data_IF_090243609277
#
_entry.id   IF_090243609277
#
_cell.length_a   1.000
_cell.length_b   1.000
_cell.length_c   1.000
_cell.angle_alpha   90.00
_cell.angle_beta   90.00
_cell.angle_gamma   90.00
#
_symmetry.space_group_name_H-M   'P 1'
#
loop_
_entity.id
_entity.type
_entity.pdbx_description
1 polymer ?
#
# COMPACT_ATOMS: atom_id res chain seq x y z
N UNK A 1 38.73 -2.10 -8.08
CA UNK A 1 38.94 -3.41 -8.26
C UNK A 1 37.89 -3.91 -6.83
N UNK A 2 36.79 -3.67 -7.13
CA UNK A 2 35.97 -4.04 -6.03
C UNK A 2 35.04 -5.43 -6.40
N UNK A 3 35.23 -5.99 -5.75
CA UNK A 3 34.85 -7.48 -5.89
C UNK A 3 33.25 -7.29 -5.60
N UNK A 4 32.48 -7.11 -6.38
CA UNK A 4 31.09 -7.05 -5.95
C UNK A 4 30.78 -9.11 -5.97
N UNK A 5 31.04 -9.44 -4.87
CA UNK A 5 30.67 -10.94 -5.11
C UNK A 5 29.14 -11.20 -5.21
N UNK A 6 28.90 -11.72 -5.99
CA UNK A 6 27.80 -12.37 -6.83
C UNK A 6 27.60 -13.45 -5.76
N UNK A 7 26.43 -12.89 -5.19
CA UNK A 7 26.23 -13.96 -3.95
C UNK A 7 25.25 -15.06 -5.31
N UNK A 8 26.04 -16.21 -4.92
CA UNK A 8 25.34 -17.52 -6.05
C UNK A 8 24.16 -18.01 -5.39
N UNK A 9 23.03 -17.39 -5.47
CA UNK A 9 22.01 -17.96 -4.09
C UNK A 9 21.67 -19.60 -5.01
N UNK A 10 22.68 -20.50 -5.46
CA UNK A 10 21.92 -21.72 -5.52
C UNK A 10 21.24 -22.77 -4.91
N UNK A 11 21.18 -22.88 -3.50
CA UNK A 11 20.41 -23.00 -2.63
C UNK A 11 18.92 -22.28 -2.46
N UNK A 12 18.27 -21.78 -3.32
CA UNK A 12 17.12 -20.88 -2.93
C UNK A 12 16.03 -21.21 -3.95
N UNK A 13 16.11 -22.32 -4.55
CA UNK A 13 14.64 -22.96 -5.07
C UNK A 13 14.54 -24.24 -4.17
N UNK A 14 14.99 -24.75 -3.05
CA UNK A 14 15.29 -25.63 -1.46
C UNK A 14 15.01 -24.58 -0.66
N UNK A 15 15.10 -23.55 -0.11
CA UNK A 15 14.64 -22.68 0.89
C UNK A 15 13.28 -21.73 0.45
N UNK A 16 12.75 -22.32 -0.72
CA UNK A 16 11.49 -21.83 -1.07
C UNK A 16 10.72 -23.58 -1.21
N UNK A 17 11.04 -24.04 -1.35
CA UNK A 17 10.36 -25.74 -1.20
C UNK A 17 10.18 -25.86 0.57
N UNK A 18 11.62 -25.81 1.36
CA UNK A 18 11.35 -25.58 2.72
C UNK A 18 9.53 -24.41 3.20
N UNK A 19 10.01 -23.46 3.08
CA UNK A 19 8.65 -22.20 3.10
C UNK A 19 7.41 -23.01 2.68
N UNK A 20 7.70 -23.81 1.54
CA UNK A 20 6.27 -24.02 1.35
C UNK A 20 5.82 -25.16 2.19
N UNK A 21 6.30 -26.33 2.63
CA UNK A 21 6.67 -27.11 3.36
C UNK A 21 5.40 -26.64 4.97
N UNK A 22 6.66 -25.25 5.03
CA UNK A 22 6.58 -24.75 6.55
C UNK A 22 4.35 -24.71 6.69
N UNK A 23 5.23 -23.57 5.50
CA UNK A 23 2.96 -23.07 5.37
C UNK A 23 1.94 -24.39 5.28
N UNK A 24 2.28 -25.31 4.50
CA UNK A 24 1.44 -25.92 4.64
C UNK A 24 1.24 -27.12 5.18
N UNK A 25 2.34 -27.35 6.31
CA UNK A 25 2.56 -27.87 7.58
C UNK A 25 1.67 -27.14 8.62
N UNK A 26 1.73 -25.66 8.67
CA UNK A 26 0.94 -24.79 9.49
C UNK A 26 -0.39 -24.57 9.29
N UNK A 27 -0.39 -24.73 7.91
CA UNK A 27 -2.11 -24.51 7.78
C UNK A 27 -2.75 -25.99 8.18
N UNK A 28 -2.30 -27.06 8.06
CA UNK A 28 -2.80 -28.55 8.27
C UNK A 28 -2.48 -28.76 9.67
N UNK A 29 -1.86 -28.40 10.52
CA UNK A 29 -1.64 -27.79 12.04
C UNK A 29 -2.53 -26.99 12.38
N UNK A 30 -2.59 -25.96 12.32
CA UNK A 30 -4.08 -25.24 12.26
C UNK A 30 -4.96 -25.64 12.33
N UNK A 31 -5.41 -26.46 11.15
CA UNK A 31 -6.76 -27.14 10.96
C UNK A 31 -7.07 -28.53 11.81
N UNK A 32 -6.24 -29.32 12.17
CA UNK A 32 -6.17 -30.24 13.18
C UNK A 32 -6.35 -30.13 14.41
N UNK A 33 -5.83 -27.99 15.15
CA UNK A 33 -5.83 -27.98 16.34
C UNK A 33 -7.19 -27.26 16.86
N UNK A 34 -7.89 -27.66 15.82
CA UNK A 34 -8.93 -26.68 16.49
C UNK A 34 -9.66 -26.42 17.55
N UNK A 35 -9.37 -27.32 18.32
CA UNK A 35 -9.99 -27.38 20.02
C UNK A 35 -9.07 -26.60 20.67
N UNK A 36 -7.94 -26.32 20.41
CA UNK A 36 -6.86 -25.58 21.44
C UNK A 36 -7.37 -23.77 20.84
N UNK A 37 -7.53 -23.54 22.63
CA UNK A 37 -7.38 -21.99 22.67
C UNK A 37 -7.03 -21.24 21.37
N UNK A 38 -7.69 -20.51 21.23
CA UNK A 38 -6.90 -19.27 19.64
C UNK A 38 -5.93 -18.46 19.64
N UNK A 39 -5.85 -17.99 21.34
CA UNK A 39 -4.54 -17.39 21.31
C UNK A 39 -3.04 -18.12 21.37
N UNK A 40 -3.29 -19.41 21.53
CA UNK A 40 -1.60 -20.04 21.32
C UNK A 40 -1.82 -20.62 20.03
N UNK A 41 -2.72 -20.90 19.02
CA UNK A 41 -3.17 -21.20 17.77
C UNK A 41 -2.33 -19.94 16.44
N UNK A 42 -2.65 -18.72 17.24
CA UNK A 42 -1.99 -17.37 16.41
C UNK A 42 -0.88 -17.39 16.91
N UNK A 43 -0.46 -17.40 17.75
CA UNK A 43 1.25 -16.93 18.55
C UNK A 43 1.96 -18.40 17.48
N UNK A 44 1.93 -19.52 17.33
CA UNK A 44 2.23 -20.46 16.88
C UNK A 44 2.17 -20.39 15.15
N UNK A 45 1.01 -19.68 14.59
CA UNK A 45 1.15 -19.63 13.29
C UNK A 45 1.76 -17.91 12.85
N UNK A 46 2.04 -16.72 13.90
CA UNK A 46 2.60 -15.68 13.66
C UNK A 46 4.24 -16.07 14.05
N UNK A 47 4.69 -17.54 14.91
CA UNK A 47 5.83 -17.73 14.92
C UNK A 47 6.35 -18.41 13.60
N UNK A 48 5.33 -19.17 12.92
CA UNK A 48 5.88 -19.98 11.73
C UNK A 48 6.32 -18.80 10.38
N UNK A 49 5.21 -17.92 10.17
CA UNK A 49 4.94 -16.73 9.69
C UNK A 49 6.75 -16.18 9.66
N UNK A 50 7.40 -15.45 10.50
CA UNK A 50 8.35 -15.09 11.14
C UNK A 50 9.50 -15.51 10.56
N UNK A 51 9.58 -17.27 11.04
CA UNK A 51 10.46 -18.39 10.65
C UNK A 51 10.32 -17.84 9.00
N UNK A 52 9.17 -18.10 7.96
CA UNK A 52 9.03 -18.14 6.65
C UNK A 52 9.47 -16.69 6.19
N UNK A 53 8.99 -15.65 7.31
CA UNK A 53 9.57 -14.71 6.57
C UNK A 53 11.69 -14.19 6.84
N UNK A 54 12.15 -14.83 7.70
CA UNK A 54 13.26 -14.62 7.71
C UNK A 54 13.99 -15.69 6.64
N UNK A 55 13.67 -16.68 6.48
CA UNK A 55 14.55 -17.94 5.30
C UNK A 55 14.25 -16.67 4.07
N UNK A 56 12.97 -16.02 3.70
CA UNK A 56 12.92 -15.56 2.45
C UNK A 56 13.31 -14.11 2.30
N UNK A 57 13.45 -13.67 3.29
CA UNK A 57 14.76 -12.05 3.41
C UNK A 57 15.80 -12.90 2.89
N UNK A 58 16.50 -14.26 3.38
CA UNK A 58 17.65 -14.77 3.01
C UNK A 58 17.83 -15.16 1.43
N UNK A 59 16.77 -14.80 0.69
CA UNK A 59 16.95 -15.40 -0.59
C UNK A 59 17.31 -13.94 -1.88
N UNK A 60 17.41 -14.24 -2.95
CA UNK A 60 17.82 -13.39 -4.22
C UNK A 60 16.47 -12.39 -4.13
N UNK A 61 15.27 -12.94 -4.39
CA UNK A 61 13.95 -12.10 -3.85
C UNK A 61 13.89 -10.83 -3.09
N UNK A 62 14.90 -11.52 -1.69
CA UNK A 62 14.70 -10.62 -0.64
C UNK A 62 16.13 -9.67 -0.56
N UNK A 63 17.08 -10.05 -1.41
CA UNK A 63 18.46 -9.33 -1.65
C UNK A 63 17.68 -8.15 -2.99
N UNK A 64 16.83 -8.44 -3.72
CA UNK A 64 16.27 -7.66 -4.82
C UNK A 64 15.70 -6.94 -4.01
N UNK A 65 14.68 -6.98 -3.17
CA UNK A 65 13.55 -6.28 -2.61
C UNK A 65 14.23 -5.17 -1.68
N UNK A 66 15.33 -5.55 -0.87
CA UNK A 66 15.90 -4.65 -0.38
C UNK A 66 17.08 -3.56 -1.19
N UNK A 67 17.14 -3.95 -2.36
CA UNK A 67 17.88 -2.72 -3.32
C UNK A 67 16.59 -2.09 -3.91
N UNK A 68 15.65 -2.15 -4.51
CA UNK A 68 14.73 -1.63 -4.64
C UNK A 68 14.18 -0.71 -3.25
N UNK A 69 14.26 -1.33 -2.23
CA UNK A 69 13.68 -0.69 -1.04
C UNK A 69 14.36 0.58 -0.48
N UNK A 70 16.10 0.39 -1.11
CA UNK A 70 16.93 1.33 -0.69
C UNK A 70 16.81 2.75 -2.40
N UNK A 71 16.43 1.93 -3.48
CA UNK A 71 15.94 2.87 -4.52
C UNK A 71 15.00 3.78 -3.61
N UNK A 72 13.52 3.15 -3.48
CA UNK A 72 12.64 4.00 -3.17
C UNK A 72 13.05 4.80 -2.07
N UNK A 73 13.93 4.84 -1.14
CA UNK A 73 14.47 5.85 -0.19
C UNK A 73 15.32 6.89 -0.93
N UNK A 74 16.02 6.73 -1.88
CA UNK A 74 16.69 7.51 -2.79
C UNK A 74 15.50 8.12 -3.08
N UNK A 75 14.43 7.51 -3.97
CA UNK A 75 14.27 8.79 -4.82
C UNK A 75 12.93 9.38 -4.02
N UNK A 76 12.20 9.18 -2.90
CA UNK A 76 11.49 9.63 -1.64
C UNK A 76 12.20 11.40 -1.45
N UNK A 77 13.68 11.03 -1.50
CA UNK A 77 14.53 11.85 -1.37
C UNK A 77 14.53 13.24 -2.68
N UNK A 78 14.55 12.73 -3.19
CA UNK A 78 14.58 13.14 -4.68
C UNK A 78 12.59 14.03 -4.93
N UNK A 79 11.49 13.44 -4.06
CA UNK A 79 10.69 14.55 -3.86
C UNK A 79 10.71 15.78 -2.92
N UNK A 80 11.13 16.95 -3.93
CA UNK A 80 11.13 17.58 -3.53
C UNK A 80 9.24 18.67 -3.68
N UNK A 81 9.04 18.13 -1.77
CA UNK A 81 7.75 18.63 -1.60
C UNK A 81 7.10 20.07 -1.90
N UNK A 82 6.14 20.58 -2.69
CA UNK A 82 6.13 21.67 -2.69
C UNK A 82 5.73 22.79 -1.26
N UNK A 83 6.35 24.02 -2.00
CA UNK A 83 6.49 24.71 -0.79
C UNK A 83 5.68 25.22 -0.37
N UNK A 84 4.79 25.37 0.69
CA UNK A 84 3.55 25.93 1.11
C UNK A 84 3.01 27.02 0.22
N UNK A 85 3.69 28.26 -0.04
CA UNK A 85 3.12 29.12 -1.05
C UNK A 85 2.40 28.52 -2.14
N UNK A 86 3.32 27.57 -2.77
CA UNK A 86 2.68 26.98 -4.27
C UNK A 86 1.48 26.30 -4.49
N UNK A 87 1.39 25.28 -2.45
CA UNK A 87 0.26 24.85 -2.35
C UNK A 87 -1.08 25.64 -1.99
N UNK A 88 -0.95 26.86 -1.48
CA UNK A 88 -1.87 27.88 -1.08
C UNK A 88 -2.65 28.54 -2.33
N UNK A 89 -1.51 28.83 -3.68
CA UNK A 89 -1.97 29.52 -4.53
C UNK A 89 -3.32 28.55 -5.24
N UNK A 90 -2.85 27.73 -5.67
CA UNK A 90 -3.51 26.45 -6.32
C UNK A 90 -5.21 25.70 -5.39
N UNK A 91 -4.47 26.27 -4.58
CA UNK A 91 -5.78 25.98 -3.68
C UNK A 91 -7.07 26.80 -3.67
N UNK A 92 -6.67 28.38 -3.66
CA UNK A 92 -7.37 29.17 -3.87
C UNK A 92 -7.89 29.57 -5.38
N UNK A 93 -6.96 29.54 -6.36
CA UNK A 93 -7.83 29.44 -7.32
C UNK A 93 -8.75 28.05 -7.65
N UNK A 94 -8.54 27.15 -7.32
CA UNK A 94 -9.98 25.82 -7.16
C UNK A 94 -10.87 26.44 -6.33
N UNK A 95 -10.68 26.89 -5.17
CA UNK A 95 -11.69 27.69 -4.32
C UNK A 95 -12.06 28.79 -5.32
N UNK A 96 -11.50 29.65 -5.85
CA UNK A 96 -12.18 30.90 -6.38
C UNK A 96 -13.42 29.84 -7.65
N UNK A 97 -12.59 29.28 -8.28
CA UNK A 97 -13.78 28.14 -9.38
C UNK A 97 -14.89 27.93 -9.21
N UNK A 98 -14.75 27.26 -7.47
CA UNK A 98 -15.50 26.73 -7.13
C UNK A 98 -17.20 27.68 -6.97
N UNK A 99 -16.75 28.63 -6.15
CA UNK A 99 -17.54 29.71 -5.78
C UNK A 99 -18.07 30.70 -7.06
N UNK A 100 -17.14 30.78 -7.80
CA UNK A 100 -18.08 31.13 -9.52
C UNK A 100 -18.91 30.18 -9.74
N UNK A 101 -18.90 29.16 -10.24
CA UNK A 101 -19.61 28.19 -10.38
C UNK A 101 -20.70 27.77 -9.70
N UNK A 102 -20.70 27.47 -8.10
CA UNK A 102 -21.70 27.76 -7.52
C UNK A 102 -22.39 28.41 -7.96
N UNK A 103 -22.37 29.93 -7.43
CA UNK A 103 -23.07 31.17 -7.84
C UNK A 103 -23.77 30.97 -9.41
N UNK A 104 -23.24 30.53 -10.43
CA UNK A 104 -23.50 30.20 -11.78
C UNK A 104 -25.06 29.56 -11.54
N UNK A 105 -24.53 28.29 -10.73
CA UNK A 105 -25.77 27.11 -10.50
C UNK A 105 -26.95 27.92 -10.06
N UNK A 106 -26.63 28.48 -8.55
CA UNK A 106 -27.58 28.78 -8.08
C UNK A 106 -28.37 29.53 -8.63
N UNK A 107 -28.05 30.83 -9.43
CA UNK A 107 -28.55 31.84 -9.81
C UNK A 107 -29.69 30.99 -11.56
N UNK A 108 -29.31 30.22 -12.22
CA UNK A 108 -29.75 29.23 -13.11
C UNK A 108 -30.67 28.91 -12.24
N UNK A 109 -30.59 27.84 -11.08
CA UNK A 109 -31.60 27.07 -10.55
C UNK A 109 -33.01 27.78 -10.08
N UNK A 110 -32.68 29.26 -9.22
CA UNK A 110 -33.57 30.32 -8.97
C UNK A 110 -34.47 30.71 -9.58
N UNK A 111 -33.70 30.61 -11.23
CA UNK A 111 -34.22 31.18 -12.39
C UNK A 111 -35.21 30.44 -12.89
N UNK A 112 -34.55 28.96 -13.19
CA UNK A 112 -35.98 27.61 -14.01
C UNK A 112 -37.07 27.72 -12.98
N UNK A 113 -36.77 27.59 -11.14
CA UNK A 113 -37.40 27.34 -10.49
C UNK A 113 -38.64 28.68 -10.45
N UNK A 114 -37.97 29.98 -10.60
CA UNK A 114 -39.13 31.04 -10.86
C UNK A 114 -40.06 31.02 -12.28
N UNK A 115 -39.38 30.53 -13.08
CA UNK A 115 -40.16 29.92 -14.34
C UNK A 115 -40.70 28.91 -13.95
N UNK A 116 -40.83 27.45 -13.54
CA UNK A 116 -41.59 26.49 -13.13
C UNK A 116 -42.94 27.47 -12.59
N UNK A 117 -42.19 28.07 -11.34
CA UNK A 117 -43.62 28.52 -10.32
C UNK A 117 -44.73 28.99 -11.20
N UNK A 118 -44.26 30.06 -12.39
CA UNK A 118 -45.36 30.84 -13.62
C UNK A 118 -46.03 29.93 -14.06
N UNK A 119 -45.10 28.39 -14.30
CA UNK A 119 -46.23 27.96 -15.47
C UNK A 119 -47.07 26.92 -14.59
N UNK A 120 -46.66 26.73 -13.21
CA UNK A 120 -48.11 26.08 -12.74
C UNK A 120 -49.20 26.98 -11.79
N UNK A 121 -48.78 27.95 -11.72
CA UNK A 121 -49.88 28.80 -11.20
C UNK A 121 -50.48 29.50 -12.58
#
# INVERSE_FOLDING_TARGET
>A
MNANVEKEFRLDPLKWVVVVALVVGAAIANSYYSDILVLYRVLALVGVAVVCAAIAVNTEKGNNFWELLKGAQIELRKVVWPTGPEITQTTLIVVAVVIVTGFILWGLDSLLGYLFSLIIA
#
